data_IF_775878855468
#
_entry.id   IF_775878855468
#
_cell.length_a   1.000
_cell.length_b   1.000
_cell.length_c   1.000
_cell.angle_alpha   90.00
_cell.angle_beta   90.00
_cell.angle_gamma   90.00
#
_symmetry.space_group_name_H-M   'P 1'
#
loop_
_entity.id
_entity.type
_entity.pdbx_description
1 polymer ?
#
# COMPACT_ATOMS: atom_id res chain seq x y z
N UNK A 1 -3.47 41.70 18.63
CA UNK A 1 -2.73 40.45 19.19
C UNK A 1 -3.58 39.16 18.76
N UNK A 2 -2.85 39.05 17.80
CA UNK A 2 -3.65 37.85 16.87
C UNK A 2 -3.18 36.05 17.34
N UNK A 3 -3.55 35.14 17.62
CA UNK A 3 -4.02 33.96 18.11
C UNK A 3 -4.48 33.57 16.68
N UNK A 4 -2.80 32.82 15.60
CA UNK A 4 -3.49 32.51 14.67
C UNK A 4 -3.28 31.06 15.83
N UNK A 5 -5.07 30.43 15.02
CA UNK A 5 -5.23 29.08 15.37
C UNK A 5 -4.19 28.41 14.33
N UNK A 6 -3.26 27.72 15.12
CA UNK A 6 -2.48 26.66 14.08
C UNK A 6 -3.39 25.55 13.56
N UNK A 7 -3.61 25.27 12.25
CA UNK A 7 -3.83 23.80 11.70
C UNK A 7 -3.71 22.83 12.10
N UNK A 8 -4.57 22.42 12.85
CA UNK A 8 -4.77 21.08 13.62
C UNK A 8 -5.02 20.23 12.60
N UNK A 9 -4.18 20.35 11.37
CA UNK A 9 -5.03 19.65 9.91
C UNK A 9 -4.07 19.06 9.36
N UNK A 10 -2.96 18.56 9.46
CA UNK A 10 -1.41 17.76 9.13
C UNK A 10 -2.27 16.43 8.41
N UNK A 11 -2.97 17.03 7.28
CA UNK A 11 -3.59 15.50 6.54
C UNK A 11 -2.33 14.47 6.19
N UNK A 12 -2.58 13.24 7.32
CA UNK A 12 -2.19 12.18 7.56
C UNK A 12 -2.12 11.69 6.00
N UNK A 13 -1.02 11.53 5.17
CA UNK A 13 -0.74 10.90 4.15
C UNK A 13 -1.56 9.63 3.52
N UNK A 14 -2.33 9.34 2.79
CA UNK A 14 -2.99 8.39 3.13
C UNK A 14 -2.18 6.48 2.76
N UNK A 15 -2.80 6.08 3.22
CA UNK A 15 -1.90 5.13 3.74
C UNK A 15 -2.57 3.59 2.46
N UNK A 16 -1.72 2.88 2.04
CA UNK A 16 -2.02 2.21 0.73
C UNK A 16 -1.69 0.74 1.57
N UNK A 17 -2.04 -0.18 1.16
CA UNK A 17 -1.98 -1.86 0.72
C UNK A 17 -1.64 -2.00 -1.05
N UNK A 18 -0.46 -3.19 -0.79
CA UNK A 18 0.74 -3.38 -1.89
C UNK A 18 0.42 -5.13 -1.76
N UNK A 19 -0.30 -5.29 -2.38
CA UNK A 19 -0.12 -6.94 -2.45
C UNK A 19 0.65 -7.47 -3.74
N UNK A 20 1.13 -8.77 -3.81
CA UNK A 20 1.78 -9.53 -4.86
C UNK A 20 0.67 -10.40 -5.40
N UNK A 21 0.21 -10.50 -6.90
CA UNK A 21 -0.46 -11.07 -7.17
C UNK A 21 -0.04 -12.41 -8.10
N UNK A 22 -0.36 -13.40 -8.24
CA UNK A 22 0.10 -14.47 -9.70
C UNK A 22 -1.00 -14.16 -10.63
N UNK A 23 -0.17 -13.85 -11.57
CA UNK A 23 -0.44 -13.43 -13.21
C UNK A 23 -1.40 -14.81 -13.59
N UNK A 24 -0.67 -15.73 -13.80
CA UNK A 24 -1.07 -17.32 -13.95
C UNK A 24 -2.42 -17.54 -12.88
N UNK A 25 -2.32 -17.36 -12.00
CA UNK A 25 -3.63 -17.95 -11.02
C UNK A 25 -4.35 -16.36 -10.39
N UNK A 26 -4.42 -15.21 -10.90
CA UNK A 26 -5.20 -14.08 -10.17
C UNK A 26 -5.14 -14.76 -8.46
N UNK A 27 -4.10 -14.99 -7.87
CA UNK A 27 -4.21 -14.98 -6.39
C UNK A 27 -3.30 -14.50 -5.89
N UNK A 28 -3.59 -14.13 -4.35
CA UNK A 28 -2.63 -13.04 -3.74
C UNK A 28 -1.32 -14.18 -3.24
N UNK A 29 -0.28 -13.81 -3.41
CA UNK A 29 1.08 -14.80 -3.21
C UNK A 29 1.10 -15.20 -1.56
N UNK A 30 0.85 -16.25 -1.23
CA UNK A 30 1.42 -16.15 -0.33
C UNK A 30 2.74 -17.07 0.65
N UNK A 31 2.74 -16.27 1.78
CA UNK A 31 4.44 -16.76 2.13
C UNK A 31 4.25 -17.61 3.84
N UNK A 32 4.04 -19.03 4.07
CA UNK A 32 3.74 -19.79 5.12
C UNK A 32 2.22 -19.61 5.49
N UNK A 33 1.40 -19.96 4.16
CA UNK A 33 0.19 -19.56 4.17
C UNK A 33 -0.27 -17.84 4.32
N UNK A 34 0.66 -17.18 4.93
CA UNK A 34 0.26 -15.70 5.25
C UNK A 34 -0.05 -15.03 3.98
N UNK A 35 -0.85 -14.10 3.25
CA UNK A 35 -0.82 -13.29 2.07
C UNK A 35 0.40 -12.26 2.68
N UNK A 36 0.96 -12.40 1.64
CA UNK A 36 2.21 -11.14 1.27
C UNK A 36 1.69 -9.93 0.68
N UNK A 37 1.79 -9.25 2.20
CA UNK A 37 1.10 -7.62 1.90
C UNK A 37 2.02 -6.49 2.62
N UNK A 38 2.10 -5.28 2.20
CA UNK A 38 2.99 -4.26 2.62
C UNK A 38 2.14 -2.88 2.52
N UNK A 39 1.93 -2.37 3.83
CA UNK A 39 1.42 -1.04 4.09
C UNK A 39 2.44 -0.30 4.08
N UNK A 40 2.13 0.88 2.73
CA UNK A 40 2.95 2.22 2.93
C UNK A 40 2.28 3.32 2.28
N UNK A 41 2.52 4.19 2.65
CA UNK A 41 2.81 5.77 1.96
C UNK A 41 3.31 6.06 0.57
N UNK A 42 4.29 5.20 0.66
CA UNK A 42 5.14 5.50 -0.61
C UNK A 42 4.77 4.24 -1.60
N UNK A 43 3.50 3.58 -2.37
CA UNK A 43 3.08 2.51 -2.59
C UNK A 43 3.76 2.10 -3.78
N UNK A 44 4.49 2.84 -4.85
CA UNK A 44 5.38 2.54 -6.08
C UNK A 44 6.78 2.25 -5.06
N UNK A 45 7.48 2.61 -4.37
CA UNK A 45 8.46 2.30 -4.12
C UNK A 45 7.91 0.84 -3.01
N UNK A 46 7.23 0.64 -2.54
CA UNK A 46 6.66 -0.53 -1.61
C UNK A 46 6.40 -1.65 -2.69
N UNK A 47 5.74 -1.36 -4.01
CA UNK A 47 5.60 -2.27 -5.46
C UNK A 47 6.79 -2.84 -6.19
N UNK A 48 7.92 -1.70 -5.80
CA UNK A 48 9.21 -2.14 -6.87
C UNK A 48 9.82 -2.73 -5.75
N UNK A 49 9.73 -2.73 -4.82
CA UNK A 49 10.57 -3.57 -3.74
C UNK A 49 10.38 -5.11 -3.70
N UNK A 50 8.49 -5.12 -3.51
CA UNK A 50 7.96 -6.14 -4.09
C UNK A 50 8.08 -7.07 -5.42
N UNK A 51 8.72 -6.58 -6.07
CA UNK A 51 8.93 -7.25 -7.85
C UNK A 51 9.87 -7.29 -7.85
N UNK A 52 11.57 -6.67 -7.14
CA UNK A 52 12.71 -6.59 -7.08
C UNK A 52 12.77 -8.19 -7.22
N UNK A 53 13.67 -8.80 -8.35
CA UNK A 53 14.11 -10.05 -8.55
C UNK A 53 13.19 -11.23 -8.64
N UNK A 54 11.75 -10.63 -9.35
CA UNK A 54 10.84 -11.30 -9.93
C UNK A 54 10.51 -11.38 -11.29
N UNK A 55 9.93 -12.25 -11.56
CA UNK A 55 9.35 -12.27 -13.41
C UNK A 55 8.02 -11.67 -13.35
N UNK A 56 8.03 -10.34 -14.12
CA UNK A 56 7.27 -9.71 -14.36
C UNK A 56 5.63 -9.91 -15.12
N UNK A 57 5.93 -10.95 -16.01
CA UNK A 57 5.16 -12.19 -16.93
C UNK A 57 4.51 -12.59 -15.85
N UNK A 58 4.97 -13.23 -14.63
CA UNK A 58 4.53 -13.83 -13.42
C UNK A 58 3.84 -13.08 -12.63
N UNK A 59 4.56 -12.07 -12.29
CA UNK A 59 3.88 -11.34 -10.66
C UNK A 59 3.29 -9.82 -11.39
N UNK A 60 2.39 -9.28 -10.30
CA UNK A 60 2.03 -8.07 -10.50
C UNK A 60 1.74 -7.64 -9.30
N UNK A 61 2.31 -6.53 -9.08
CA UNK A 61 1.61 -5.34 -7.31
C UNK A 61 0.42 -4.53 -7.50
N UNK A 62 -0.06 -5.04 -6.76
CA UNK A 62 -1.89 -4.32 -6.32
C UNK A 62 -1.74 -3.36 -5.90
N UNK A 63 -1.93 -2.35 -5.87
CA UNK A 63 -1.89 -1.33 -5.13
C UNK A 63 -3.37 -0.50 -5.06
N UNK A 64 -4.11 -0.90 -3.58
CA UNK A 64 -5.02 -0.37 -3.05
C UNK A 64 -5.06 0.87 -1.94
N UNK A 65 -6.28 1.98 -2.23
CA UNK A 65 -5.64 2.72 -0.40
C UNK A 65 -6.81 2.33 0.12
N UNK A 66 -6.30 2.51 1.27
CA UNK A 66 -6.97 2.56 2.63
C UNK A 66 -7.57 3.34 2.76
N UNK A 67 -8.83 3.32 2.78
CA UNK A 67 -10.08 4.38 3.53
C UNK A 67 -9.96 4.75 5.10
N UNK A 68 -8.80 5.68 5.51
CA UNK A 68 -8.68 6.26 6.45
C UNK A 68 -10.67 6.24 7.05
N UNK A 69 -10.82 5.68 7.91
CA UNK A 69 -12.42 5.97 8.25
C UNK A 69 -12.12 6.74 9.40
N UNK A 70 -12.28 8.28 8.73
CA UNK A 70 -12.47 9.25 9.80
C UNK A 70 -13.66 9.29 10.55
N UNK A 71 -13.65 8.50 11.86
CA UNK A 71 -14.49 8.66 12.56
C UNK A 71 -14.77 10.49 12.62
N UNK A 72 -16.21 10.75 11.99
CA UNK A 72 -16.46 11.99 11.88
C UNK A 72 -17.90 12.30 13.90
#
# INVERSE_FOLDING_TARGET
>A
MTIQGQDIGAASRPLYSVRLIDRRTGQVHRVNGAPLLALSREPQAAAASLLEGRDPDLWEARIESLATRTHR
#
